data_IF_736215853537
#
_entry.id   IF_736215853537
#
_cell.length_a   1.000
_cell.length_b   1.000
_cell.length_c   1.000
_cell.angle_alpha   90.00
_cell.angle_beta   90.00
_cell.angle_gamma   90.00
#
_symmetry.space_group_name_H-M   'P 1'
#
loop_
_entity.id
_entity.type
_entity.pdbx_description
1 polymer ?
#
# COMPACT_ATOMS: atom_id res chain seq x y z
N UNK A 1 -19.31 -13.21 7.06
CA UNK A 1 -19.10 -12.11 7.57
C UNK A 1 -18.05 -11.49 7.27
N UNK A 2 -18.14 -10.11 6.91
CA UNK A 2 -16.93 -9.36 6.29
C UNK A 2 -16.65 -8.93 8.10
N UNK A 3 -15.39 -8.91 8.69
CA UNK A 3 -15.30 -9.00 10.04
C UNK A 3 -14.46 -7.36 9.73
N UNK A 4 -15.46 -6.28 10.20
CA UNK A 4 -14.88 -5.11 9.96
C UNK A 4 -13.91 -4.82 10.92
N UNK A 5 -12.57 -4.62 10.11
CA UNK A 5 -11.70 -3.93 10.89
C UNK A 5 -11.29 -2.79 11.03
N UNK A 6 -11.50 -2.61 12.41
CA UNK A 6 -11.43 -1.08 13.19
C UNK A 6 -10.14 -1.12 14.08
N UNK A 7 -9.23 -0.16 13.79
CA UNK A 7 -8.00 -0.03 14.07
C UNK A 7 -7.07 -0.21 13.51
N UNK A 8 -6.02 -0.40 14.80
CA UNK A 8 -4.40 -1.19 14.38
C UNK A 8 -4.96 -2.58 14.44
N UNK A 9 -4.27 -3.54 13.47
CA UNK A 9 -4.38 -4.48 13.62
C UNK A 9 -3.06 -5.51 13.55
N UNK A 10 -2.52 -6.78 14.06
CA UNK A 10 -1.15 -7.63 13.86
C UNK A 10 -0.88 -8.07 12.86
N UNK A 11 -1.27 -7.91 11.57
CA UNK A 11 -0.90 -7.83 10.53
C UNK A 11 -0.62 -6.96 9.57
N UNK A 12 -1.06 -5.94 10.18
CA UNK A 12 -0.51 -3.95 9.35
C UNK A 12 1.12 -3.95 10.47
N UNK A 13 1.16 -4.39 11.73
CA UNK A 13 2.12 -4.48 12.78
C UNK A 13 3.47 -5.12 12.23
N UNK A 14 2.91 -6.36 11.68
CA UNK A 14 3.80 -7.18 11.19
C UNK A 14 4.89 -6.75 10.04
N UNK A 15 3.90 -6.12 9.40
CA UNK A 15 4.28 -6.03 8.08
C UNK A 15 4.91 -4.33 7.58
N UNK A 16 4.51 -3.73 8.52
CA UNK A 16 5.25 -2.53 9.02
C UNK A 16 6.74 -2.53 9.77
N UNK A 17 6.95 -3.30 11.09
CA UNK A 17 8.18 -3.81 11.16
C UNK A 17 9.01 -4.20 9.99
N UNK A 18 8.50 -5.60 9.43
CA UNK A 18 9.41 -5.90 8.17
C UNK A 18 9.86 -5.17 7.60
N UNK A 19 9.22 -4.04 6.99
CA UNK A 19 9.31 -2.76 6.00
C UNK A 19 10.35 -2.30 6.82
N UNK A 20 10.35 -1.52 8.13
CA UNK A 20 10.92 -0.77 9.08
C UNK A 20 12.11 -1.34 9.00
N UNK A 21 12.68 -2.36 9.12
CA UNK A 21 13.88 -2.88 9.49
C UNK A 21 14.52 -3.10 8.06
N UNK A 22 13.83 -3.17 6.68
CA UNK A 22 14.56 -3.25 5.28
C UNK A 22 14.91 -2.04 5.70
N UNK A 23 14.19 -0.99 5.40
CA UNK A 23 14.70 0.67 5.62
C UNK A 23 15.68 0.91 6.09
N UNK A 24 16.11 0.63 7.23
CA UNK A 24 17.42 0.52 7.96
C UNK A 24 18.49 -0.12 7.72
N UNK A 25 18.41 -1.32 6.79
CA UNK A 25 19.33 -2.05 6.13
C UNK A 25 19.72 -3.46 7.11
N UNK A 26 18.61 -3.83 8.37
CA UNK A 26 18.09 -5.28 8.50
C UNK A 26 17.56 -5.85 7.77
N UNK A 27 17.98 -6.35 6.35
CA UNK A 27 17.15 -7.10 5.60
C UNK A 27 17.28 -8.59 6.61
N UNK A 28 18.05 -9.06 7.39
CA UNK A 28 17.94 -10.80 7.63
C UNK A 28 17.11 -10.30 8.62
N UNK A 29 17.08 -9.39 9.47
CA UNK A 29 15.46 -8.96 10.41
C UNK A 29 14.21 -8.95 9.65
N UNK A 30 13.87 -8.27 8.50
CA UNK A 30 12.92 -8.38 8.02
C UNK A 30 12.47 -9.43 7.33
N UNK A 31 13.55 -9.94 6.74
CA UNK A 31 12.96 -11.86 6.54
C UNK A 31 12.42 -12.80 7.56
N UNK A 32 13.05 -12.52 8.45
CA UNK A 32 12.45 -13.52 9.49
C UNK A 32 10.99 -12.51 9.96
N UNK A 33 10.66 -11.44 10.06
CA UNK A 33 9.28 -11.04 10.11
C UNK A 33 8.27 -11.40 9.37
N UNK A 34 9.38 -10.68 8.00
CA UNK A 34 8.12 -11.26 6.87
C UNK A 34 7.78 -13.04 6.54
N UNK A 35 8.80 -13.85 6.69
CA UNK A 35 8.32 -15.65 7.09
C UNK A 35 7.85 -15.96 8.01
N UNK A 36 7.97 -15.40 8.96
CA UNK A 36 7.02 -15.52 10.37
C UNK A 36 5.30 -15.32 9.60
N UNK A 37 4.70 -13.88 8.88
CA UNK A 37 3.82 -13.90 8.82
C UNK A 37 3.34 -14.61 7.87
N UNK A 38 4.29 -14.85 7.02
CA UNK A 38 3.78 -15.70 5.64
C UNK A 38 3.41 -17.34 6.48
N UNK A 39 4.21 -17.89 6.60
CA UNK A 39 4.20 -18.68 7.69
C UNK A 39 2.68 -19.25 8.38
N UNK A 40 1.61 -18.09 8.92
CA UNK A 40 0.10 -18.16 8.76
C UNK A 40 -0.62 -18.18 7.71
N UNK A 41 -0.19 -17.45 6.57
CA UNK A 41 -0.84 -17.74 5.30
C UNK A 41 -0.61 -18.93 4.33
N UNK A 42 0.16 -19.65 4.19
CA UNK A 42 1.23 -20.40 3.27
C UNK A 42 1.44 -21.60 3.32
N UNK A 43 1.55 -22.63 2.94
CA UNK A 43 2.87 -23.66 3.14
C UNK A 43 3.86 -23.27 3.58
N UNK A 44 4.83 -23.89 4.67
CA UNK A 44 5.95 -23.68 4.58
C UNK A 44 7.02 -22.87 3.83
N UNK A 45 6.87 -23.96 2.65
CA UNK A 45 7.71 -23.61 1.68
C UNK A 45 7.49 -22.91 0.78
N UNK A 46 6.15 -22.22 0.40
CA UNK A 46 5.60 -20.88 -0.25
C UNK A 46 6.44 -19.17 0.76
N UNK A 47 6.38 -19.55 1.90
CA UNK A 47 6.76 -18.63 3.05
C UNK A 47 8.09 -18.10 2.98
N UNK A 48 8.78 -18.58 2.42
CA UNK A 48 10.50 -18.66 2.31
C UNK A 48 10.57 -17.30 1.62
N UNK A 49 11.42 -16.60 1.88
CA UNK A 49 12.04 -15.63 0.89
C UNK A 49 13.21 -15.17 0.80
N UNK A 50 13.64 -15.24 -0.44
CA UNK A 50 15.26 -15.37 -0.99
C UNK A 50 15.63 -14.04 -1.63
N UNK A 51 15.50 -12.91 -0.68
CA UNK A 51 15.89 -11.46 -1.16
C UNK A 51 16.95 -10.74 -0.20
N UNK A 52 18.09 -10.32 -0.58
CA UNK A 52 19.01 -9.78 0.11
C UNK A 52 19.79 -8.43 0.00
N UNK A 53 18.71 -7.66 -1.33
CA UNK A 53 18.37 -6.49 -1.46
C UNK A 53 17.78 -5.33 -0.74
N UNK A 54 18.03 -4.53 0.03
CA UNK A 54 17.24 -4.13 0.95
C UNK A 54 16.07 -3.25 -0.10
N UNK A 55 16.25 -2.59 -0.70
CA UNK A 55 14.77 -2.05 -1.87
C UNK A 55 14.06 -3.25 -2.35
N UNK A 56 14.26 -4.24 -2.88
CA UNK A 56 13.84 -5.34 -3.27
C UNK A 56 13.08 -6.13 -2.27
N UNK A 57 13.47 -5.87 -1.13
CA UNK A 57 13.01 -6.28 0.17
C UNK A 57 11.71 -5.73 0.44
N UNK A 58 11.91 -3.83 0.24
CA UNK A 58 10.67 -3.10 0.55
C UNK A 58 9.88 -3.46 -0.01
N UNK A 59 10.17 -3.39 -1.64
CA UNK A 59 9.02 -4.00 -2.30
C UNK A 59 8.51 -5.29 -2.46
N UNK A 60 8.96 -6.13 -2.04
CA UNK A 60 7.83 -7.36 -1.77
C UNK A 60 7.20 -7.20 -0.57
N UNK A 61 7.23 -6.82 0.57
CA UNK A 61 6.95 -6.33 1.80
C UNK A 61 5.02 -5.68 1.39
N UNK A 62 5.94 -4.61 0.65
CA UNK A 62 4.34 -4.03 -0.09
C UNK A 62 3.27 -4.60 -1.03
N UNK A 63 4.26 -5.53 -1.85
CA UNK A 63 3.35 -6.58 -2.45
C UNK A 63 2.89 -7.67 -2.01
N UNK A 64 2.95 -7.78 -0.77
CA UNK A 64 2.50 -8.58 0.65
C UNK A 64 1.44 -7.80 0.93
N UNK A 65 1.69 -6.78 1.24
CA UNK A 65 0.57 -5.93 1.81
C UNK A 65 -0.63 -6.04 1.29
N UNK A 66 -0.49 -5.36 -0.03
CA UNK A 66 -1.17 -5.68 -1.69
C UNK A 66 -2.40 -7.53 -0.93
N UNK A 67 -1.57 -7.81 -1.01
CA UNK A 67 -2.10 -9.07 -0.64
C UNK A 67 -3.18 -9.62 0.40
N UNK A 68 -2.21 -9.40 1.85
CA UNK A 68 -3.28 -8.93 2.94
C UNK A 68 -4.59 -8.23 2.99
N UNK A 69 -4.32 -7.24 2.55
CA UNK A 69 -5.33 -6.03 2.85
C UNK A 69 -6.38 -5.70 1.37
N UNK A 70 -6.41 -6.78 0.60
CA UNK A 70 -6.89 -6.70 -0.53
C UNK A 70 -8.61 -6.25 -0.81
N UNK A 71 -9.07 -5.41 -0.80
CA UNK A 71 -10.55 -4.85 -0.96
C UNK A 71 -10.43 -4.30 0.68
N UNK A 72 -9.74 -4.25 1.44
CA UNK A 72 -9.91 -3.38 2.65
C UNK A 72 -9.47 -1.64 2.45
N UNK A 73 -9.03 -1.12 1.60
CA UNK A 73 -9.09 0.09 1.29
C UNK A 73 -7.41 0.88 1.82
N UNK A 74 -6.46 -0.24 2.35
CA UNK A 74 -5.00 -0.05 2.95
C UNK A 74 -4.18 0.79 1.69
N UNK A 75 -4.34 -0.03 0.43
CA UNK A 75 -4.00 0.01 -0.61
C UNK A 75 -3.76 1.76 -1.29
N UNK A 76 -4.78 2.72 -0.41
CA UNK A 76 -4.96 4.00 -0.78
C UNK A 76 -3.53 5.14 0.07
N UNK A 77 -3.56 4.45 1.03
CA UNK A 77 -2.59 5.24 2.19
C UNK A 77 -1.20 4.82 1.62
N UNK A 78 -1.36 3.32 1.10
CA UNK A 78 0.35 2.87 0.85
C UNK A 78 0.42 3.42 -0.60
N UNK A 79 -0.36 3.83 -1.65
CA UNK A 79 0.01 4.83 -2.63
C UNK A 79 0.51 6.07 -2.58
N UNK A 80 -0.40 6.95 -1.44
CA UNK A 80 -0.09 8.32 -1.05
C UNK A 80 1.30 8.30 -0.65
N UNK A 81 1.16 7.38 0.48
CA UNK A 81 2.82 7.56 1.01
C UNK A 81 4.03 7.15 0.11
N UNK A 82 4.10 5.97 -0.78
CA UNK A 82 5.14 5.89 -1.53
C UNK A 82 4.76 6.70 -2.74
N UNK A 83 4.15 7.46 -3.31
CA UNK A 83 4.05 8.43 -4.21
C UNK A 83 5.41 9.52 -4.14
N UNK A 84 5.61 9.98 -2.63
CA UNK A 84 6.65 10.47 -2.40
C UNK A 84 8.08 10.31 -1.45
N UNK A 85 7.82 8.08 -1.90
CA UNK A 85 9.57 7.92 -1.31
C UNK A 85 10.29 7.70 -2.54
N UNK A 86 11.54 8.55 -2.51
CA UNK A 86 12.34 7.72 -3.59
C UNK A 86 12.91 6.65 -3.93
N UNK A 87 12.54 5.66 -3.06
CA UNK A 87 12.63 4.58 -3.81
C UNK A 87 11.29 3.56 -4.83
N UNK A 88 10.27 4.80 -5.07
CA UNK A 88 9.14 4.26 -5.76
C UNK A 88 8.93 5.16 -6.71
N UNK A 89 10.36 5.82 -6.83
CA UNK A 89 10.37 6.82 -7.83
C UNK A 89 10.18 6.57 -9.24
N UNK A 90 8.98 6.61 -9.52
CA UNK A 90 8.39 6.28 -11.23
C UNK A 90 7.27 4.94 -10.91
N UNK A 91 7.23 4.64 -9.95
CA UNK A 91 5.99 3.91 -9.65
C UNK A 91 4.33 4.95 -9.69
N UNK A 92 3.79 4.11 -11.26
CA UNK A 92 2.33 4.78 -11.87
C UNK A 92 1.06 3.72 -11.22
N UNK A 93 0.24 4.40 -10.91
CA UNK A 93 -1.03 3.76 -10.16
C UNK A 93 -2.02 4.46 -11.32
N UNK A 94 -3.07 3.54 -11.48
CA UNK A 94 -4.27 3.90 -12.58
C UNK A 94 -5.25 3.23 -11.85
N UNK A 95 -6.35 3.36 -12.00
CA UNK A 95 -7.78 2.87 -11.61
C UNK A 95 -8.72 2.27 -13.29
N UNK A 96 -8.69 1.17 -13.56
CA UNK A 96 -9.38 0.46 -14.66
C UNK A 96 -10.87 0.60 -14.34
N UNK A 97 -11.83 1.23 -14.85
CA UNK A 97 -13.08 0.87 -14.81
C UNK A 97 -13.39 -0.63 -16.02
N UNK A 98 -13.58 -1.28 -15.98
CA UNK A 98 -14.37 -2.30 -16.39
C UNK A 98 -15.70 -2.74 -16.44
N UNK A 99 -15.82 -3.20 -17.87
CA UNK A 99 -17.30 -3.23 -18.52
C UNK A 99 -17.74 -4.70 -17.53
N UNK A 100 -19.35 -5.04 -17.88
CA UNK A 100 -19.87 -5.80 -16.80
C UNK A 100 -19.01 -7.25 -17.61
N UNK A 101 -18.24 -7.50 -19.02
CA UNK A 101 -17.80 -8.20 -19.62
C UNK A 101 -16.02 -8.34 -19.29
N UNK A 102 -15.41 -7.84 -18.23
CA UNK A 102 -14.22 -7.60 -17.90
C UNK A 102 -13.32 -6.34 -18.94
N UNK A 103 -13.97 -6.28 -19.78
CA UNK A 103 -12.96 -5.36 -20.64
C UNK A 103 -13.05 -3.97 -20.22
N UNK A 104 -11.46 -4.10 -20.08
CA UNK A 104 -11.17 -2.09 -20.23
C UNK A 104 -11.93 -0.96 -20.56
N UNK A 105 -12.58 -0.53 -20.01
CA UNK A 105 -13.68 0.91 -20.98
C UNK A 105 -13.36 2.23 -20.49
N UNK A 106 -12.50 2.84 -19.21
CA UNK A 106 -11.36 3.85 -19.22
C UNK A 106 -10.04 3.24 -18.27
N UNK A 107 -9.62 4.12 -18.65
CA UNK A 107 -8.17 4.53 -17.43
C UNK A 107 -7.85 5.33 -16.89
N UNK A 108 -8.02 5.86 -15.48
CA UNK A 108 -7.77 7.15 -14.64
C UNK A 108 -6.76 6.72 -13.89
N UNK A 109 -5.72 8.00 -14.41
CA UNK A 109 -4.18 7.78 -14.04
C UNK A 109 -4.64 8.33 -12.26
N UNK A 110 -3.31 7.92 -11.52
CA UNK A 110 -3.77 8.41 -9.91
C UNK A 110 -2.02 8.71 -9.90
N UNK A 111 -1.93 10.04 -10.38
CA UNK A 111 -1.25 11.21 -9.97
C UNK A 111 -0.99 11.74 -8.44
N UNK A 112 0.10 11.73 -7.91
CA UNK A 112 0.76 12.26 -7.09
C UNK A 112 -0.60 13.10 -6.23
N UNK A 113 -0.91 14.46 -7.26
CA UNK A 113 -2.18 15.61 -6.52
C UNK A 113 -3.44 14.51 -6.26
N UNK A 114 -3.61 13.49 -7.39
CA UNK A 114 -4.62 12.74 -7.16
C UNK A 114 -5.17 11.95 -5.96
N UNK A 115 -3.90 11.56 -5.39
CA UNK A 115 -3.61 11.05 -3.97
C UNK A 115 -4.16 11.36 -2.80
N UNK A 116 -4.36 12.71 -2.59
CA UNK A 116 -5.15 13.78 -2.04
C UNK A 116 -6.37 14.54 -2.00
N UNK A 117 -7.40 14.25 -1.46
CA UNK A 117 -8.85 13.90 -1.37
C UNK A 117 -9.08 15.68 -1.29
N UNK A 118 -9.76 16.78 -2.53
CA UNK A 118 -10.33 17.92 -2.26
C UNK A 118 -11.02 17.88 -1.22
N UNK A 119 -11.12 19.01 -0.73
CA UNK A 119 -11.94 19.54 0.74
C UNK A 119 -13.11 20.17 -0.09
N UNK A 120 -14.47 19.90 0.21
CA UNK A 120 -15.88 19.71 0.03
C UNK A 120 -16.14 20.64 -0.05
N UNK A 121 -16.92 21.23 -1.52
CA UNK A 121 -17.28 22.62 -1.75
C UNK A 121 -18.31 23.56 -0.93
N UNK A 122 -18.53 23.13 -0.28
CA UNK A 122 -19.66 23.44 1.64
C UNK A 122 -18.02 24.40 2.28
N UNK A 123 -16.85 23.49 1.94
CA UNK A 123 -15.67 23.96 3.36
C UNK A 123 -15.81 25.29 2.79
N UNK A 124 -14.97 24.84 1.04
CA UNK A 124 -14.33 26.07 0.38
C UNK A 124 -15.47 27.43 0.43
N UNK A 125 -16.53 27.30 0.58
CA UNK A 125 -18.16 28.63 0.33
C UNK A 125 -17.64 28.93 1.83
N UNK A 126 -17.66 28.29 2.69
CA UNK A 126 -17.44 28.68 4.00
C UNK A 126 -16.35 29.51 4.34
N UNK A 127 -15.32 28.93 4.01
CA UNK A 127 -13.56 29.31 4.24
C UNK A 127 -12.86 30.23 2.64
N UNK A 128 -13.40 31.28 2.28
CA UNK A 128 -12.91 31.54 1.12
C UNK A 128 -11.38 31.90 1.09
N UNK A 129 -10.92 31.70 2.24
CA UNK A 129 -8.93 32.35 1.68
C UNK A 129 -8.15 30.81 1.84
N UNK A 130 -9.33 29.23 2.02
CA UNK A 130 -8.54 28.41 1.94
C UNK A 130 -8.10 27.70 0.76
N UNK A 131 -6.69 26.96 0.17
CA UNK A 131 -6.67 26.74 -1.00
C UNK A 131 -7.14 25.52 -0.88
N UNK A 132 -7.57 24.88 -1.97
CA UNK A 132 -8.21 23.46 -1.68
C UNK A 132 -6.76 22.54 -2.51
N UNK A 133 -6.69 21.07 -2.15
CA UNK A 133 -5.84 20.56 -2.49
C UNK A 133 -5.74 20.00 -3.90
N UNK A 134 -4.92 20.23 -4.32
CA UNK A 134 -4.59 20.54 -6.32
C UNK A 134 -5.50 19.33 -6.76
#
# INVERSE_FOLDING_TARGET
MYNTQIGITMPDLYLMRAELKARTGDVSGAKIDLEKFRSKRMPATEAIVNITNPTAMIKFIIEERIREFAVQGYRWFDMRRLSADPIFSGATYKHEALSETGAVIATFPLTSDRLTLRFPEKVMLANPGIKNNP
#
